data_IF_573875432619
#
_entry.id   IF_573875432619
#
_cell.length_a   1.000
_cell.length_b   1.000
_cell.length_c   1.000
_cell.angle_alpha   90.00
_cell.angle_beta   90.00
_cell.angle_gamma   90.00
#
_symmetry.space_group_name_H-M   'P 1'
#
loop_
_entity.id
_entity.type
_entity.pdbx_description
1 polymer ?
#
# COMPACT_ATOMS: atom_id res chain seq x y z
N UNK A 1 -3.12 7.92 27.21
CA UNK A 1 -3.71 7.38 27.98
C UNK A 1 -4.01 6.07 27.94
N UNK A 2 -5.81 5.90 28.24
CA UNK A 2 -6.68 4.43 27.92
C UNK A 2 -6.16 3.67 26.73
N UNK A 3 -5.71 4.46 25.45
CA UNK A 3 -5.95 4.05 24.33
C UNK A 3 -4.16 3.24 23.75
N UNK A 4 -3.36 4.15 24.82
CA UNK A 4 -1.76 3.62 24.79
C UNK A 4 -1.87 2.47 25.58
N UNK A 5 -2.48 2.08 27.08
CA UNK A 5 -2.80 0.84 27.65
C UNK A 5 -3.31 -0.45 27.03
N UNK A 6 -4.39 -0.11 25.89
CA UNK A 6 -5.10 -0.67 25.46
C UNK A 6 -4.44 -1.19 24.61
N UNK A 7 -3.58 -0.68 23.63
CA UNK A 7 -2.60 -0.91 22.33
C UNK A 7 -1.38 -1.90 23.32
N UNK A 8 -0.92 -1.65 25.00
CA UNK A 8 -0.09 -2.57 24.80
C UNK A 8 -0.83 -3.61 25.48
N UNK A 9 -1.75 -3.81 25.78
CA UNK A 9 -2.28 -5.28 26.39
C UNK A 9 -2.80 -6.13 25.22
N UNK A 10 -3.01 -6.09 23.91
CA UNK A 10 -2.87 -6.50 22.98
C UNK A 10 -2.39 -7.19 22.63
N UNK A 11 -2.10 -8.39 22.10
CA UNK A 11 -1.50 -9.68 22.03
C UNK A 11 -0.66 -9.41 20.69
N UNK A 12 0.54 -9.68 20.76
CA UNK A 12 1.59 -9.18 19.91
C UNK A 12 1.41 -10.13 18.83
N UNK A 13 0.05 -10.74 18.13
CA UNK A 13 0.05 -11.80 17.20
C UNK A 13 -0.04 -11.02 15.41
N UNK A 14 0.49 -12.07 14.47
CA UNK A 14 0.58 -11.31 12.96
C UNK A 14 -0.67 -10.62 12.92
N UNK A 15 -1.78 -11.20 13.09
CA UNK A 15 -2.99 -10.50 12.30
C UNK A 15 -3.50 -9.15 13.14
N UNK A 16 -2.70 -9.33 14.83
CA UNK A 16 -3.47 -7.85 15.33
C UNK A 16 -2.28 -6.60 15.31
N UNK A 17 -1.01 -7.34 14.77
CA UNK A 17 0.59 -6.38 15.12
C UNK A 17 0.02 -4.83 14.18
N UNK A 18 -0.37 -4.91 12.55
CA UNK A 18 -0.35 -3.86 12.26
C UNK A 18 -1.24 -2.66 12.93
N UNK A 19 -2.79 -3.53 13.27
CA UNK A 19 -3.56 -2.31 13.89
C UNK A 19 -3.23 -1.97 15.32
N UNK A 20 -2.43 -2.73 16.18
CA UNK A 20 -2.01 -2.34 17.31
C UNK A 20 -1.03 -1.49 16.89
N UNK A 21 0.25 -1.21 16.02
CA UNK A 21 1.08 -0.31 16.06
C UNK A 21 0.46 1.02 15.29
N UNK A 22 -0.48 0.60 14.90
CA UNK A 22 -1.56 2.00 13.76
C UNK A 22 -1.80 2.79 15.40
N UNK A 23 -3.22 2.18 16.00
CA UNK A 23 -3.37 2.89 16.61
C UNK A 23 -2.48 3.21 18.08
N UNK A 24 -1.20 2.79 18.54
CA UNK A 24 -0.07 3.08 19.37
C UNK A 24 0.16 3.93 19.00
N UNK A 25 0.59 4.41 17.63
CA UNK A 25 1.48 5.34 16.94
C UNK A 25 0.37 6.56 16.72
N UNK A 26 -0.68 6.63 16.49
CA UNK A 26 -1.67 7.42 17.14
C UNK A 26 -1.79 7.76 18.71
N UNK A 27 -1.92 7.10 19.36
CA UNK A 27 -1.68 7.43 20.63
C UNK A 27 -0.85 8.28 21.43
N UNK A 28 0.74 7.69 20.54
CA UNK A 28 1.53 8.33 21.05
C UNK A 28 1.66 10.24 20.51
N UNK A 29 1.51 10.24 19.31
CA UNK A 29 1.14 11.49 19.43
C UNK A 29 0.30 12.18 19.71
N UNK A 30 -1.18 11.81 20.24
CA UNK A 30 -2.03 12.80 21.13
C UNK A 30 -1.00 13.03 22.36
N UNK A 31 -0.55 11.96 22.52
CA UNK A 31 0.58 12.79 23.80
C UNK A 31 1.90 13.36 24.10
N UNK A 32 1.61 13.56 22.59
CA UNK A 32 2.86 14.56 22.47
C UNK A 32 4.20 13.88 22.20
N UNK A 33 3.89 12.45 22.26
CA UNK A 33 5.34 11.41 22.33
C UNK A 33 5.72 11.76 20.90
N UNK A 34 6.32 12.26 20.47
CA UNK A 34 6.50 12.45 19.18
C UNK A 34 7.31 11.97 18.48
N UNK A 35 8.74 11.68 19.49
CA UNK A 35 9.65 10.31 19.09
C UNK A 35 9.59 9.41 19.11
N UNK A 36 8.47 8.61 20.11
CA UNK A 36 8.13 7.23 20.03
C UNK A 36 7.33 7.14 18.64
N UNK A 37 6.44 7.97 18.48
CA UNK A 37 5.54 7.92 17.60
C UNK A 37 5.72 7.56 15.93
N UNK A 38 7.10 8.17 16.01
CA UNK A 38 7.63 8.62 14.43
C UNK A 38 8.55 7.15 14.60
N UNK A 39 8.95 6.61 15.54
CA UNK A 39 9.91 4.78 16.11
C UNK A 39 8.79 3.95 15.02
N UNK A 40 7.55 4.21 15.58
CA UNK A 40 6.35 3.78 14.77
C UNK A 40 6.37 3.52 13.11
N UNK A 41 5.93 5.36 12.79
CA UNK A 41 5.67 5.97 11.39
C UNK A 41 6.49 6.99 11.52
N UNK A 42 7.04 6.75 10.11
CA UNK A 42 8.04 8.08 9.67
C UNK A 42 7.70 7.67 7.86
N UNK A 43 7.06 9.11 7.68
CA UNK A 43 6.60 8.76 5.84
C UNK A 43 7.28 8.94 5.31
N UNK A 44 8.69 9.84 5.78
CA UNK A 44 10.06 10.34 5.33
C UNK A 44 10.87 8.67 4.51
N UNK A 45 11.23 8.12 5.97
CA UNK A 45 12.13 6.87 6.07
C UNK A 45 11.41 5.68 5.48
N UNK A 46 10.18 5.21 5.84
CA UNK A 46 9.91 3.98 6.10
C UNK A 46 9.01 3.42 4.67
N UNK A 47 9.11 4.89 3.65
CA UNK A 47 8.43 4.65 2.39
C UNK A 47 9.80 4.85 1.34
N UNK A 48 9.59 3.04 0.65
CA UNK A 48 10.37 3.03 -0.66
C UNK A 48 9.57 3.01 -1.52
N UNK A 49 10.41 3.20 -2.74
CA UNK A 49 10.11 3.44 -4.42
C UNK A 49 10.66 2.87 -5.22
N UNK A 50 10.30 1.92 -5.72
CA UNK A 50 10.82 1.39 -6.90
C UNK A 50 10.70 1.61 -8.40
N UNK A 51 11.47 1.34 -9.22
CA UNK A 51 10.69 1.44 -11.00
C UNK A 51 10.83 -0.18 -11.60
N UNK A 52 9.63 -0.38 -11.83
CA UNK A 52 9.84 -1.43 -12.49
C UNK A 52 10.52 -1.42 -14.17
N UNK A 53 11.92 -2.25 -14.19
CA UNK A 53 12.36 -2.37 -15.41
C UNK A 53 11.86 -4.11 -16.03
N UNK A 54 11.12 -4.00 -17.25
CA UNK A 54 10.69 -5.28 -17.70
C UNK A 54 11.93 -6.07 -18.66
N UNK A 55 11.78 -7.35 -18.94
CA UNK A 55 12.61 -8.02 -19.55
C UNK A 55 12.67 -7.03 -21.00
N UNK A 56 13.19 -7.50 -21.57
CA UNK A 56 13.29 -6.74 -23.02
C UNK A 56 12.56 -7.28 -24.33
N UNK A 57 11.85 -8.37 -23.79
CA UNK A 57 11.01 -9.57 -24.72
C UNK A 57 10.32 -8.48 -24.43
N UNK A 58 9.63 -7.94 -23.27
CA UNK A 58 8.44 -7.39 -23.32
C UNK A 58 8.55 -5.80 -23.80
N UNK A 59 9.51 -5.52 -24.41
CA UNK A 59 9.68 -4.18 -24.61
C UNK A 59 9.96 -2.60 -23.17
N UNK A 60 9.81 -1.84 -23.42
CA UNK A 60 9.88 -0.84 -22.14
C UNK A 60 8.62 -0.89 -21.44
N UNK A 61 8.92 -0.27 -20.03
CA UNK A 61 7.76 -0.26 -18.89
C UNK A 61 6.52 -0.07 -19.59
N UNK A 62 6.05 0.87 -20.07
CA UNK A 62 4.68 1.54 -21.17
C UNK A 62 4.38 0.84 -21.54
N UNK A 63 5.00 0.27 -22.41
CA UNK A 63 4.30 -1.49 -23.60
C UNK A 63 4.11 -2.52 -22.26
N UNK A 64 4.73 -2.71 -21.74
CA UNK A 64 4.19 -3.33 -20.70
C UNK A 64 3.01 -3.39 -19.90
N UNK A 65 3.02 -2.42 -19.49
CA UNK A 65 1.99 -1.79 -18.40
C UNK A 65 0.57 -1.59 -19.48
N UNK A 66 0.68 -1.03 -20.75
CA UNK A 66 -0.38 -1.09 -21.79
C UNK A 66 -1.30 -2.16 -21.84
N UNK A 67 -0.33 -3.65 -22.17
CA UNK A 67 -0.95 -4.41 -22.35
C UNK A 67 -1.53 -5.14 -20.85
N UNK A 68 -0.86 -5.08 -20.06
CA UNK A 68 -1.33 -5.52 -18.48
C UNK A 68 -2.72 -4.57 -17.95
N UNK A 69 -2.95 -3.49 -18.63
CA UNK A 69 -3.80 -2.80 -18.30
C UNK A 69 -4.90 -3.36 -19.36
N UNK A 70 -4.90 -3.40 -20.50
CA UNK A 70 -5.78 -3.80 -21.36
C UNK A 70 -6.13 -5.44 -20.83
N UNK A 71 -5.45 -6.05 -20.45
CA UNK A 71 -5.56 -7.50 -19.79
C UNK A 71 -6.25 -7.79 -18.38
N UNK A 72 -6.08 -6.63 -17.59
CA UNK A 72 -6.74 -6.23 -16.28
C UNK A 72 -8.31 -5.89 -16.46
N UNK A 73 -8.45 -4.61 -17.31
CA UNK A 73 -9.72 -4.24 -18.16
C UNK A 73 -10.71 -5.27 -18.48
N UNK A 74 -10.02 -5.92 -19.15
CA UNK A 74 -10.58 -7.18 -20.29
C UNK A 74 -10.78 -8.28 -19.03
N UNK A 75 -10.60 -8.81 -18.38
CA UNK A 75 -10.72 -10.48 -17.38
C UNK A 75 -10.63 -9.66 -15.90
N UNK A 76 -10.95 -8.99 -15.50
CA UNK A 76 -11.29 -8.05 -13.70
C UNK A 76 -13.12 -7.91 -14.45
N UNK A 77 -13.67 -9.39 -13.13
CA UNK A 77 -14.94 -9.35 -13.20
C UNK A 77 -15.51 -7.63 -12.37
N UNK A 78 -16.29 -7.13 -13.05
CA UNK A 78 -16.64 -6.30 -11.95
C UNK A 78 -17.80 -6.81 -10.99
N UNK A 79 -16.89 -6.92 -9.57
CA UNK A 79 -17.56 -6.97 -8.31
C UNK A 79 -18.29 -6.20 -8.10
N UNK A 80 -19.69 -5.97 -7.99
CA UNK A 80 -20.79 -4.61 -7.49
C UNK A 80 -19.74 -4.58 -5.81
N UNK A 81 -18.70 -2.65 -6.01
CA UNK A 81 -18.49 -2.80 -4.85
C UNK A 81 -20.22 -1.97 -4.06
N UNK A 82 -19.69 -2.03 -2.79
CA UNK A 82 -21.13 -0.70 -2.23
C UNK A 82 -20.01 0.44 -2.41
N UNK A 83 -19.07 0.60 -2.95
CA UNK A 83 -18.23 1.80 -3.89
C UNK A 83 -18.50 2.29 -4.94
N UNK A 84 -19.41 2.73 -5.54
CA UNK A 84 -19.20 3.42 -7.25
C UNK A 84 -17.90 3.39 -7.34
N UNK A 85 -17.38 3.83 -8.84
CA UNK A 85 -15.94 4.67 -8.56
C UNK A 85 -14.54 3.84 -8.24
N UNK A 86 -15.18 2.89 -7.25
CA UNK A 86 -14.11 1.77 -6.83
C UNK A 86 -14.06 0.43 -7.10
N UNK A 87 -13.44 -0.13 -8.04
CA UNK A 87 -13.37 -2.20 -8.15
C UNK A 87 -12.25 -2.44 -7.18
N UNK A 88 -12.91 -3.37 -6.42
CA UNK A 88 -11.06 -4.71 -5.95
C UNK A 88 -11.65 -5.72 -6.77
N UNK A 89 -11.09 -6.45 -6.92
CA UNK A 89 -10.58 -7.81 -7.47
C UNK A 89 -9.58 -8.45 -7.02
N UNK A 90 -9.87 -9.54 -6.07
CA UNK A 90 -8.67 -10.29 -5.47
C UNK A 90 -8.40 -11.67 -6.49
N UNK A 91 -9.21 -11.77 -7.46
CA UNK A 91 -8.91 -12.71 -8.00
C UNK A 91 -7.51 -12.83 -8.98
N UNK A 92 -6.74 -11.55 -8.87
CA UNK A 92 -5.46 -11.70 -9.52
C UNK A 92 -4.51 -12.79 -8.66
N UNK A 93 -4.45 -13.09 -7.48
CA UNK A 93 -3.75 -14.54 -6.76
C UNK A 93 -3.56 -15.54 -7.49
N UNK A 94 -5.11 -15.79 -8.11
CA UNK A 94 -4.76 -17.18 -8.88
C UNK A 94 -4.67 -17.03 -10.38
N UNK A 95 -3.89 -15.92 -10.79
CA UNK A 95 -4.37 -15.68 -12.03
C UNK A 95 -2.16 -16.12 -12.51
N UNK A 96 -2.21 -16.65 -13.90
CA UNK A 96 -1.03 -17.41 -14.42
C UNK A 96 -0.88 -17.14 -15.59
N UNK A 97 -1.15 -15.92 -15.86
CA UNK A 97 -0.92 -14.79 -17.16
C UNK A 97 1.22 -14.68 -16.96
N UNK A 98 1.44 -14.86 -18.12
CA UNK A 98 3.46 -14.51 -18.17
C UNK A 98 3.39 -13.17 -17.24
N UNK A 99 2.72 -11.98 -17.87
CA UNK A 99 2.82 -10.46 -17.54
C UNK A 99 2.89 -10.93 -15.97
N UNK A 100 1.61 -10.82 -15.24
CA UNK A 100 1.16 -11.16 -13.64
C UNK A 100 2.90 -11.61 -13.25
N UNK A 101 2.98 -12.85 -13.42
CA UNK A 101 4.72 -13.81 -13.11
C UNK A 101 5.56 -12.47 -13.48
N UNK A 102 5.79 -12.16 -14.15
CA UNK A 102 7.29 -11.03 -14.05
C UNK A 102 6.71 -9.94 -13.41
N UNK A 103 5.63 -8.94 -13.43
CA UNK A 103 5.77 -8.65 -12.45
C UNK A 103 5.57 -8.73 -11.13
N UNK A 104 5.30 -9.75 -10.66
CA UNK A 104 5.39 -10.90 -9.31
C UNK A 104 6.94 -11.26 -8.95
N UNK A 105 7.69 -11.50 -9.78
CA UNK A 105 9.07 -11.41 -9.88
C UNK A 105 9.95 -10.08 -8.81
N UNK A 106 9.24 -9.18 -10.14
CA UNK A 106 9.88 -7.71 -9.28
C UNK A 106 9.30 -7.36 -8.18
N UNK A 107 7.75 -7.43 -8.21
CA UNK A 107 7.60 -7.06 -6.44
C UNK A 107 8.28 -8.19 -5.58
N UNK A 108 8.58 -9.14 -5.62
CA UNK A 108 9.04 -10.46 -4.66
C UNK A 108 10.34 -9.88 -4.50
N UNK A 109 11.23 -9.15 -5.16
CA UNK A 109 12.70 -8.27 -5.19
C UNK A 109 12.54 -7.34 -4.65
N UNK A 110 11.64 -6.81 -5.00
CA UNK A 110 11.41 -5.36 -4.33
C UNK A 110 10.84 -5.31 -2.70
N UNK A 111 10.29 -6.66 -2.64
CA UNK A 111 10.04 -7.11 -1.00
C UNK A 111 11.58 -7.32 -0.21
N UNK A 112 11.93 -8.11 -0.78
CA UNK A 112 13.40 -8.51 -0.29
C UNK A 112 13.80 -7.60 0.19
N UNK A 113 14.73 -6.46 -0.73
CA UNK A 113 15.01 -5.20 -0.64
C UNK A 113 14.82 -4.60 0.72
N UNK A 114 13.15 -4.24 0.87
CA UNK A 114 12.51 -3.36 1.78
C UNK A 114 12.60 -4.08 3.12
N UNK A 115 12.76 -5.31 3.16
CA UNK A 115 12.56 -6.38 4.55
C UNK A 115 14.42 -6.13 4.81
N UNK A 116 14.94 -6.45 4.06
CA UNK A 116 16.72 -6.09 4.38
C UNK A 116 16.76 -4.89 4.65
N UNK A 117 16.00 -3.82 4.89
CA UNK A 117 16.56 -2.72 5.43
C UNK A 117 15.72 -2.13 6.65
N UNK A 118 14.76 -3.30 6.94
CA UNK A 118 13.90 -3.02 8.48
C UNK A 118 14.48 -2.58 9.53
N UNK A 119 15.70 -3.45 9.70
CA UNK A 119 16.73 -3.21 10.66
C UNK A 119 17.11 -1.56 10.95
N UNK A 120 17.75 -1.14 9.76
CA UNK A 120 18.31 0.17 9.46
C UNK A 120 17.08 1.29 10.04
N UNK A 121 16.12 1.25 9.20
CA UNK A 121 14.40 1.51 9.48
C UNK A 121 14.30 1.69 10.77
N UNK A 122 14.89 1.11 11.27
CA UNK A 122 14.15 0.39 12.70
C UNK A 122 12.81 -0.20 13.09
N UNK A 123 12.65 -1.04 11.87
CA UNK A 123 11.25 -1.26 12.00
C UNK A 123 11.71 -2.94 12.36
N UNK A 124 12.69 -3.52 12.66
CA UNK A 124 13.13 -4.69 12.44
C UNK A 124 12.42 -5.61 13.64
N UNK A 125 12.52 -5.18 14.48
CA UNK A 125 11.88 -5.52 16.23
C UNK A 125 10.85 -5.20 16.29
N UNK A 126 9.66 -4.54 15.35
CA UNK A 126 8.51 -3.75 15.60
C UNK A 126 7.86 -5.41 14.42
N UNK A 127 8.33 -5.71 13.34
CA UNK A 127 7.88 -6.29 12.16
C UNK A 127 8.56 -7.85 12.24
N UNK A 128 8.36 -8.72 13.29
CA UNK A 128 8.84 -10.23 13.11
C UNK A 128 8.42 -10.39 11.67
N UNK A 129 8.80 -10.64 10.66
CA UNK A 129 8.38 -11.09 9.32
C UNK A 129 9.09 -12.89 9.33
N UNK A 130 7.72 -13.96 9.14
CA UNK A 130 8.05 -15.08 9.26
C UNK A 130 9.20 -15.05 8.08
N UNK A 131 9.81 -16.36 7.96
CA UNK A 131 10.53 -16.76 7.11
C UNK A 131 10.14 -16.94 5.56
N UNK A 132 8.52 -17.33 5.86
CA UNK A 132 7.69 -17.14 4.52
C UNK A 132 6.53 -16.50 4.51
N UNK A 133 7.07 -15.14 4.17
CA UNK A 133 5.58 -14.43 3.98
C UNK A 133 5.01 -14.60 2.55
N UNK A 134 3.38 -14.65 2.82
CA UNK A 134 2.75 -14.87 1.36
C UNK A 134 2.81 -13.57 0.56
N UNK A 135 3.10 -13.59 -0.79
CA UNK A 135 2.40 -12.42 -1.53
C UNK A 135 1.23 -12.92 -1.73
N UNK A 136 0.32 -11.60 -1.25
CA UNK A 136 -0.99 -11.75 -1.70
C UNK A 136 -1.26 -10.35 -2.56
N UNK A 137 -1.57 -10.90 -3.60
CA UNK A 137 -1.35 -9.64 -4.49
C UNK A 137 -3.39 -9.17 -5.03
N UNK A 138 -4.01 -8.20 -5.44
CA UNK A 138 -5.30 -7.53 -6.46
C UNK A 138 -4.89 -6.31 -6.75
N UNK A 139 -6.03 -6.23 -8.00
CA UNK A 139 -6.15 -4.77 -8.51
C UNK A 139 -7.43 -4.12 -8.10
N UNK A 140 -7.21 -3.01 -7.84
CA UNK A 140 -7.83 -1.87 -7.84
C UNK A 140 -7.74 -0.89 -8.71
N UNK A 141 -8.90 -0.62 -9.18
CA UNK A 141 -9.56 0.40 -10.32
C UNK A 141 -10.16 1.60 -9.55
N UNK A 142 -9.74 2.82 -10.44
CA UNK A 142 -10.17 3.90 -9.40
C UNK A 142 -10.73 4.81 -10.41
N UNK A 143 -12.14 5.40 -10.52
CA UNK A 143 -12.57 6.24 -11.86
C UNK A 143 -13.15 7.40 -11.00
N UNK A 144 -13.03 8.61 -11.72
CA UNK A 144 -13.36 9.92 -11.00
C UNK A 144 -13.30 10.26 -9.81
N UNK A 145 -14.66 10.20 -8.69
CA UNK A 145 -14.13 10.35 -7.03
C UNK A 145 -13.93 9.23 -6.19
N UNK A 146 -13.50 7.83 -6.77
CA UNK A 146 -13.60 6.99 -6.26
C UNK A 146 -12.12 7.15 -5.24
N UNK A 147 -12.38 6.37 -4.11
CA UNK A 147 -11.78 6.32 -3.27
C UNK A 147 -11.33 4.92 -2.08
N UNK A 148 -10.26 4.86 -2.11
CA UNK A 148 -10.15 3.76 -1.07
C UNK A 148 -10.46 3.92 0.76
N UNK A 149 -10.20 5.47 0.54
CA UNK A 149 -10.61 5.78 2.00
C UNK A 149 -9.61 5.29 3.29
N UNK A 150 -9.50 6.59 4.09
CA UNK A 150 -7.54 5.84 5.14
C UNK A 150 -8.26 5.24 5.66
N UNK A 151 -7.20 4.18 5.00
CA UNK A 151 -6.86 2.82 5.95
C UNK A 151 -5.65 2.17 6.72
N UNK A 152 -5.42 1.42 7.13
CA UNK A 152 -4.62 -0.08 7.21
C UNK A 152 -4.43 -0.80 6.44
N UNK A 153 -3.43 -2.06 6.38
CA UNK A 153 -3.83 -3.44 6.47
C UNK A 153 -3.36 -4.39 7.02
N UNK A 154 -4.47 -4.61 7.80
CA UNK A 154 -4.77 -5.62 9.22
C UNK A 154 -3.99 -6.84 8.88
N UNK A 155 -3.98 -7.67 7.83
CA UNK A 155 -3.78 -8.81 7.66
C UNK A 155 -2.20 -8.59 7.14
N UNK A 156 -1.21 -7.52 7.25
CA UNK A 156 0.17 -7.39 6.10
C UNK A 156 0.95 -6.96 7.43
N UNK A 157 2.24 -7.21 6.65
CA UNK A 157 2.95 -6.22 7.49
C UNK A 157 3.78 -5.27 6.25
N UNK A 158 3.48 -5.78 5.58
CA UNK A 158 4.31 -4.38 4.45
C UNK A 158 3.71 -4.56 2.71
N UNK A 159 3.02 -3.37 2.72
CA UNK A 159 2.12 -3.03 1.25
C UNK A 159 2.76 -2.32 0.32
N UNK A 160 2.71 -3.35 -0.58
CA UNK A 160 3.14 -2.51 -1.97
C UNK A 160 1.83 -2.06 -3.05
N UNK A 161 2.31 -0.85 -3.80
CA UNK A 161 1.33 -0.19 -4.56
C UNK A 161 1.84 -0.11 -5.59
N UNK A 162 1.94 -1.25 -6.56
CA UNK A 162 2.65 -0.94 -8.16
C UNK A 162 1.45 -0.20 -9.27
N UNK A 163 2.16 1.06 -10.04
CA UNK A 163 0.97 1.75 -10.64
C UNK A 163 0.92 1.16 -12.56
N UNK A 164 -0.14 0.01 -12.72
CA UNK A 164 -0.41 0.22 -14.12
C UNK A 164 -0.66 1.05 -15.02
N UNK A 165 -1.47 1.67 -14.66
CA UNK A 165 -2.20 2.80 -15.83
C UNK A 165 -2.39 4.02 -14.34
N UNK A 166 -1.84 5.51 -14.61
CA UNK A 166 -2.20 6.65 -14.33
C UNK A 166 -2.87 7.14 -15.28
N UNK A 167 -4.37 8.23 -15.29
CA UNK A 167 -4.47 8.91 -16.37
C UNK A 167 -3.77 9.68 -16.63
N UNK A 168 -3.98 10.09 -17.78
CA UNK A 168 -3.01 11.62 -18.49
C UNK A 168 -3.34 12.71 -17.92
N UNK A 169 -4.48 13.17 -17.79
CA UNK A 169 -5.11 14.30 -17.14
C UNK A 169 -4.19 14.43 -15.70
N UNK A 170 -4.29 13.14 -14.80
CA UNK A 170 -3.47 13.07 -13.34
C UNK A 170 -2.27 13.28 -13.48
N UNK A 171 -1.47 12.51 -14.41
CA UNK A 171 -0.44 12.60 -14.78
C UNK A 171 0.25 14.11 -15.14
N UNK A 172 -0.57 15.11 -15.82
CA UNK A 172 -0.04 15.98 -16.27
C UNK A 172 -0.77 17.81 -14.80
N UNK A 173 -1.79 16.95 -14.03
CA UNK A 173 -1.86 17.70 -13.49
C UNK A 173 -1.14 18.61 -12.13
N UNK A 174 -1.22 19.69 -11.75
CA UNK A 174 -0.26 20.52 -10.68
C UNK A 174 -0.31 20.24 -9.66
N UNK A 175 -2.45 19.73 -9.28
CA UNK A 175 -2.59 19.73 -7.85
C UNK A 175 -2.39 18.29 -7.44
N UNK A 176 -3.29 17.75 -6.55
CA UNK A 176 -2.54 16.43 -5.61
C UNK A 176 -3.66 14.99 -5.76
N UNK A 177 -4.40 14.96 -7.27
CA UNK A 177 -5.51 14.64 -8.03
C UNK A 177 -4.66 13.21 -7.89
N UNK A 178 -5.40 11.98 -7.70
CA UNK A 178 -4.53 10.86 -7.75
C UNK A 178 -3.31 10.51 -7.09
N UNK A 179 -3.18 11.15 -6.42
CA UNK A 179 -2.00 11.03 -5.44
C UNK A 179 -1.85 10.21 -3.89
N UNK A 180 -1.17 9.26 -4.12
CA UNK A 180 -1.13 7.96 -2.98
C UNK A 180 -0.84 9.14 -1.30
N UNK A 181 -1.65 9.31 -0.52
CA UNK A 181 -1.77 9.95 0.61
C UNK A 181 -1.06 8.74 1.70
N UNK A 182 0.13 9.21 2.54
CA UNK A 182 1.28 8.04 3.30
C UNK A 182 1.10 8.76 4.76
N UNK A 183 0.81 8.48 5.40
CA UNK A 183 0.32 9.19 7.31
C UNK A 183 -1.06 9.68 7.53
N UNK A 184 -2.03 9.89 6.98
CA UNK A 184 -2.98 10.86 6.94
C UNK A 184 -3.90 10.20 7.86
N UNK A 185 -4.55 10.26 8.82
CA UNK A 185 -4.80 9.45 9.86
C UNK A 185 -6.86 10.79 10.49
N UNK A 186 -7.24 11.86 9.65
CA UNK A 186 -8.10 12.63 10.16
C UNK A 186 -9.19 12.06 10.91
N UNK A 187 -9.60 10.99 10.18
CA UNK A 187 -10.95 10.63 10.93
C UNK A 187 -10.57 9.85 12.17
N UNK A 188 -9.19 9.62 12.73
CA UNK A 188 -8.95 8.77 14.11
C UNK A 188 -8.06 9.55 14.85
N UNK A 189 -7.91 10.60 14.31
CA UNK A 189 -7.26 12.12 15.28
C UNK A 189 -8.33 13.40 15.53
N UNK A 190 -9.18 13.51 15.02
CA UNK A 190 -10.31 14.61 14.87
C UNK A 190 -9.67 16.18 14.87
N UNK A 191 -9.44 15.84 13.65
CA UNK A 191 -8.15 16.95 12.82
C UNK A 191 -6.65 17.05 13.67
N UNK A 192 -6.07 16.21 14.62
CA UNK A 192 -4.91 16.01 15.43
C UNK A 192 -3.91 15.76 13.75
N UNK A 193 -2.63 16.95 13.71
CA UNK A 193 -1.46 16.54 13.31
C UNK A 193 -0.44 15.26 13.21
N UNK A 194 -0.65 14.47 12.79
CA UNK A 194 -0.14 13.38 13.19
C UNK A 194 1.27 13.71 12.85
N UNK A 195 2.00 13.04 14.48
CA UNK A 195 3.78 13.35 14.43
C UNK A 195 5.08 13.33 13.36
N UNK A 196 4.54 12.11 12.34
CA UNK A 196 5.06 11.34 11.20
C UNK A 196 4.85 12.30 10.19
N UNK A 197 3.87 13.31 10.13
CA UNK A 197 4.04 13.62 8.91
C UNK A 197 2.50 13.23 7.72
N UNK A 198 2.39 13.83 7.25
CA UNK A 198 1.79 13.62 5.93
C UNK A 198 2.55 13.45 4.38
N UNK A 199 2.64 12.38 3.68
CA UNK A 199 3.39 12.64 2.49
C UNK A 199 2.55 12.51 1.25
N UNK A 200 2.11 12.63 0.21
CA UNK A 200 1.75 12.62 -1.15
C UNK A 200 2.43 12.49 -1.92
N UNK A 201 1.99 11.40 -2.86
CA UNK A 201 2.89 10.42 -4.01
C UNK A 201 2.73 10.46 -5.20
N UNK A 202 2.97 11.33 -6.03
CA UNK A 202 2.78 11.28 -7.58
C UNK A 202 2.54 10.72 -7.95
N UNK A 203 1.53 9.54 -8.65
CA UNK A 203 1.84 8.74 -9.10
C UNK A 203 2.26 7.96 -10.57
N UNK A 204 2.98 7.19 -11.01
CA UNK A 204 3.58 7.44 -12.17
C UNK A 204 3.79 5.86 -12.49
N UNK A 205 3.43 5.33 -13.89
CA UNK A 205 3.04 4.40 -14.51
C UNK A 205 4.48 3.66 -14.26
N UNK A 206 4.11 2.09 -13.69
CA UNK A 206 6.02 1.06 -13.54
C UNK A 206 6.59 1.67 -12.08
N UNK A 207 5.81 2.78 -11.30
CA UNK A 207 6.47 2.88 -9.51
C UNK A 207 5.63 1.73 -9.01
N UNK A 208 6.57 1.61 -8.46
CA UNK A 208 6.21 0.46 -7.07
C UNK A 208 6.63 0.73 -5.40
N UNK A 209 5.62 1.31 -4.56
CA UNK A 209 5.63 2.18 -3.42
C UNK A 209 5.40 1.35 -2.75
N UNK A 210 6.34 0.77 -1.52
CA UNK A 210 6.19 0.06 -0.72
C UNK A 210 6.60 0.55 0.69
N UNK A 211 5.90 0.40 1.76
CA UNK A 211 5.79 0.75 3.34
C UNK A 211 4.70 -0.38 4.28
N UNK A 212 5.30 0.25 5.49
CA UNK A 212 4.80 -0.67 6.86
C UNK A 212 3.14 -0.80 6.51
N UNK A 213 2.98 -2.18 6.82
CA UNK A 213 0.97 -2.46 6.70
C UNK A 213 0.23 -1.35 7.90
N UNK A 214 0.97 -1.14 9.04
CA UNK A 214 0.13 -0.16 9.50
C UNK A 214 0.37 1.23 9.95
N UNK A 215 0.57 1.99 8.94
CA UNK A 215 0.90 3.19 7.99
C UNK A 215 -0.22 3.59 7.35
N UNK A 216 -0.69 4.51 7.63
CA UNK A 216 -2.12 5.10 7.21
C UNK A 216 -2.04 5.42 5.83
N UNK A 217 -3.13 5.32 4.68
CA UNK A 217 -2.70 5.76 3.50
C UNK A 217 -4.46 5.43 3.20
N UNK A 218 -4.18 6.28 2.13
CA UNK A 218 -5.54 6.78 1.34
C UNK A 218 -5.20 7.54 -0.51
N UNK A 219 -6.13 7.35 -1.10
CA UNK A 219 -6.05 8.45 -2.22
C UNK A 219 -6.57 9.02 -2.67
N UNK A 220 -6.13 10.43 -3.31
CA UNK A 220 -6.67 11.82 -3.12
C UNK A 220 -7.69 10.98 -5.04
N UNK A 221 -8.76 11.34 -4.69
CA UNK A 221 -9.65 11.15 -5.96
C UNK A 221 -8.93 11.79 -7.32
N UNK A 222 -9.28 11.01 -8.44
CA UNK A 222 -8.28 11.36 -9.35
C UNK A 222 -9.63 12.35 -10.50
N UNK A 223 -10.28 12.40 -10.27
CA UNK A 223 -11.48 13.10 -10.95
C UNK A 223 -11.12 12.89 -12.51
N UNK A 224 -11.22 12.07 -12.97
CA UNK A 224 -10.90 11.06 -14.06
C UNK A 224 -11.78 9.61 -14.66
N UNK A 225 -12.47 10.37 -15.89
CA UNK A 225 -12.92 9.40 -16.19
C UNK A 225 -12.14 8.54 -16.78
N UNK A 226 -11.09 7.94 -17.34
CA UNK A 226 -10.12 6.83 -17.77
C UNK A 226 -9.44 6.52 -15.75
N UNK A 227 -9.63 4.85 -15.78
CA UNK A 227 -9.25 4.45 -14.75
C UNK A 227 -7.51 4.38 -14.16
N UNK A 228 -7.87 5.24 -12.85
CA UNK A 228 -6.30 4.56 -12.52
C UNK A 228 -6.25 3.05 -11.79
N UNK A 229 -5.41 2.22 -12.10
CA UNK A 229 -5.21 0.74 -11.96
C UNK A 229 -4.17 0.68 -11.26
N UNK A 230 -4.24 -0.05 -10.00
CA UNK A 230 -3.79 -0.32 -9.48
C UNK A 230 -3.00 -1.86 -9.41
N UNK A 231 -2.22 -2.27 -9.32
CA UNK A 231 -1.81 -3.63 -8.19
C UNK A 231 -1.55 -3.14 -7.06
N UNK A 232 -2.69 -4.17 -5.58
CA UNK A 232 -1.91 -4.03 -4.68
C UNK A 232 -1.01 -5.42 -4.02
N UNK A 233 -0.37 -4.82 -3.38
CA UNK A 233 0.39 -5.95 -2.89
C UNK A 233 0.76 -6.88 -1.12
N UNK A 234 0.80 -7.98 -0.73
CA UNK A 234 0.42 -7.65 1.02
C UNK A 234 1.39 -8.99 1.09
N UNK A 235 2.36 -8.24 1.72
CA UNK A 235 2.84 -9.40 2.25
C UNK A 235 2.60 -10.19 3.77
N UNK A 236 2.07 -11.08 3.55
CA UNK A 236 0.75 -11.68 4.80
C UNK A 236 1.53 -12.91 5.51
N UNK A 237 1.31 -12.93 6.86
CA UNK A 237 1.97 -14.39 8.01
C UNK A 237 1.24 -15.47 7.05
N UNK A 238 2.11 -16.17 6.67
CA UNK A 238 2.09 -17.56 6.41
C UNK A 238 0.62 -17.93 6.86
N UNK A 239 -0.37 -18.43 6.33
CA UNK A 239 -1.72 -19.66 6.99
C UNK A 239 -1.25 -20.68 7.96
N UNK A 240 -1.28 -20.67 9.29
CA UNK A 240 -1.37 -22.13 10.36
C UNK A 240 -1.81 -23.11 9.88
N UNK A 241 -1.63 -23.96 9.14
CA UNK A 241 -1.81 -25.28 9.21
C UNK A 241 -2.26 -25.83 9.85
N UNK A 242 -3.27 -25.79 9.98
CA UNK A 242 -4.05 -26.35 11.31
C UNK A 242 -3.21 -28.12 11.15
#
# INVERSE_FOLDING_TARGET
APLLEFCDALPATPFLQSRRLAFRAVALSRLGRVDEARALVDVARHVMVFRFDPPSEHGDAVAFNARLAHWLIANTGSVPTPRPDCVIDYGLTHTRLPLINELRSFVRRSFATYVAQLPVLGLGDLMPLPPAGELFDFVVFLHGNGRNGEHVHPNAYVVGVYYVQVPKDVQLASDMRGCLVLGACEKLTDGHQPAWGVRYLKPEPGMLVLFPAHMFHDVVPTQSAEPRIVIGADVRPAPRHA
#
